data_IF_212052374917
#
_entry.id   IF_212052374917
#
_cell.length_a   1.000
_cell.length_b   1.000
_cell.length_c   1.000
_cell.angle_alpha   90.00
_cell.angle_beta   90.00
_cell.angle_gamma   90.00
#
_symmetry.space_group_name_H-M   'P 1'
#
loop_
_entity.id
_entity.type
_entity.pdbx_description
1 polymer ?
#
# COMPACT_ATOMS: atom_id res chain seq x y z
N UNK A 1 9.39 -6.62 -23.81
CA UNK A 1 9.03 -5.82 -22.24
C UNK A 1 9.54 -4.72 -22.73
N UNK A 2 9.43 -3.88 -22.35
CA UNK A 2 9.76 -1.96 -22.31
C UNK A 2 10.34 -2.07 -21.45
N UNK A 3 11.69 -0.76 -21.58
CA UNK A 3 12.19 -0.65 -20.12
C UNK A 3 11.23 0.20 -18.97
N UNK A 4 10.11 1.05 -19.64
CA UNK A 4 8.92 1.58 -19.32
C UNK A 4 8.24 0.52 -17.82
N UNK A 5 8.20 -0.38 -18.66
CA UNK A 5 6.91 -1.52 -18.24
C UNK A 5 7.94 -2.32 -16.91
N UNK A 6 9.36 -2.22 -17.32
CA UNK A 6 10.01 -2.79 -16.04
C UNK A 6 10.39 -2.22 -15.29
N UNK A 7 10.30 -0.58 -15.44
CA UNK A 7 10.48 0.11 -14.32
C UNK A 7 9.30 0.43 -13.07
N UNK A 8 8.35 0.26 -13.64
CA UNK A 8 6.55 0.18 -13.47
C UNK A 8 6.40 -0.86 -12.53
N UNK A 9 6.84 -2.17 -13.18
CA UNK A 9 6.77 -3.49 -12.42
C UNK A 9 8.11 -2.96 -10.87
N UNK A 10 9.06 -2.84 -11.43
CA UNK A 10 9.76 -3.15 -10.16
C UNK A 10 9.48 -1.93 -9.03
N UNK A 11 9.20 -0.68 -9.68
CA UNK A 11 8.39 0.51 -8.72
C UNK A 11 6.88 -0.14 -7.96
N UNK A 12 6.03 -0.73 -8.36
CA UNK A 12 4.99 -0.97 -7.80
C UNK A 12 5.36 -3.12 -7.17
N UNK A 13 5.59 -3.36 -7.44
CA UNK A 13 6.45 -4.66 -7.20
C UNK A 13 7.44 -4.84 -5.68
N UNK A 14 8.34 -3.48 -5.71
CA UNK A 14 9.16 -2.64 -4.17
C UNK A 14 7.78 -2.93 -3.36
N UNK A 15 7.10 -1.57 -3.49
CA UNK A 15 6.05 -1.21 -2.90
C UNK A 15 5.44 -2.00 -1.95
N UNK A 16 4.65 -3.45 -2.73
CA UNK A 16 4.01 -4.88 -2.55
C UNK A 16 4.66 -5.20 -1.50
N UNK A 17 5.90 -5.29 -1.93
CA UNK A 17 7.13 -6.13 -1.44
C UNK A 17 6.97 -5.46 0.15
N UNK A 18 7.80 -4.35 0.13
CA UNK A 18 7.46 -3.97 1.86
C UNK A 18 6.43 -3.85 2.15
N UNK A 19 5.38 -3.33 2.00
CA UNK A 19 3.67 -3.90 2.29
C UNK A 19 3.48 -4.97 3.15
N UNK A 20 3.90 -6.19 2.44
CA UNK A 20 3.69 -7.44 2.51
C UNK A 20 4.58 -7.72 3.53
N UNK A 21 5.68 -7.58 3.48
CA UNK A 21 6.64 -7.85 4.89
C UNK A 21 6.66 -7.16 6.23
N UNK A 22 6.25 -6.30 6.14
CA UNK A 22 5.83 -5.42 7.31
C UNK A 22 5.12 -6.05 8.01
N UNK A 23 3.74 -5.98 7.50
CA UNK A 23 2.49 -7.13 7.78
C UNK A 23 2.97 -8.58 8.26
N UNK A 24 3.52 -9.09 7.91
CA UNK A 24 4.10 -10.26 8.01
C UNK A 24 5.20 -10.52 8.85
N UNK A 25 5.75 -9.32 9.78
CA UNK A 25 6.85 -9.63 10.15
C UNK A 25 6.75 -9.91 11.41
N UNK A 26 5.57 -9.80 12.04
CA UNK A 26 5.50 -10.42 13.26
C UNK A 26 3.91 -10.46 13.44
N UNK A 27 3.60 -11.30 14.65
CA UNK A 27 2.01 -11.60 15.27
C UNK A 27 1.27 -10.31 15.67
N UNK A 28 1.99 -9.41 16.04
CA UNK A 28 1.70 -8.13 16.81
C UNK A 28 1.26 -6.75 15.42
N UNK A 29 1.88 -6.52 14.39
CA UNK A 29 2.09 -6.05 12.82
C UNK A 29 0.64 -6.51 12.74
N UNK A 30 0.63 -8.16 12.71
CA UNK A 30 -1.13 -8.27 11.87
C UNK A 30 -2.14 -7.90 12.76
N UNK A 31 -1.96 -7.79 13.86
CA UNK A 31 -3.25 -7.89 14.75
C UNK A 31 -3.40 -6.77 14.85
N UNK A 32 -2.56 -5.53 14.41
CA UNK A 32 -2.48 -4.45 14.81
C UNK A 32 -3.41 -4.04 13.01
N UNK A 33 -3.01 -4.93 12.03
CA UNK A 33 -3.88 -4.85 10.66
C UNK A 33 -5.32 -5.15 10.65
N UNK A 34 -5.02 -6.69 11.19
CA UNK A 34 -6.90 -6.63 11.48
C UNK A 34 -7.65 -6.02 12.24
N UNK A 35 -7.28 -5.26 13.34
CA UNK A 35 -7.86 -4.30 14.28
C UNK A 35 -7.95 -2.96 13.45
N UNK A 36 -7.38 -2.69 12.65
CA UNK A 36 -7.26 -1.31 11.40
C UNK A 36 -8.33 -1.64 10.95
N UNK A 37 -8.51 -2.84 10.07
CA UNK A 37 -9.90 -3.12 8.99
C UNK A 37 -11.05 -3.22 9.77
N UNK A 38 -11.32 -3.65 11.75
CA UNK A 38 -12.31 -3.67 11.92
C UNK A 38 -12.66 -2.44 12.01
N UNK A 39 -11.97 -1.28 12.38
CA UNK A 39 -12.38 0.21 12.74
C UNK A 39 -12.83 0.32 11.15
N UNK A 40 -12.52 0.43 9.92
CA UNK A 40 -12.82 0.69 9.08
C UNK A 40 -14.55 0.24 8.84
N UNK A 41 -14.64 -0.47 9.70
CA UNK A 41 -16.63 -1.33 9.25
C UNK A 41 -16.99 -1.73 8.27
N UNK A 42 -16.04 -2.00 7.16
CA UNK A 42 -16.22 -2.59 6.21
C UNK A 42 -17.27 -3.27 5.49
N UNK A 43 -16.81 -4.69 6.40
CA UNK A 43 -18.00 -5.81 6.76
C UNK A 43 -18.52 -6.38 8.13
N UNK A 44 -18.79 -7.41 8.20
CA UNK A 44 -19.00 -7.82 9.68
C UNK A 44 -17.79 -8.00 10.52
N UNK A 45 -17.62 -8.02 11.83
CA UNK A 45 -16.65 -8.41 12.66
C UNK A 45 -15.99 -9.89 12.25
N UNK A 46 -16.77 -10.54 12.25
CA UNK A 46 -16.07 -12.19 11.41
C UNK A 46 -15.47 -12.20 10.20
N UNK A 47 -15.23 -11.44 9.47
CA UNK A 47 -14.76 -11.26 8.46
C UNK A 47 -13.42 -10.58 8.19
N UNK A 48 -13.07 -9.71 9.49
CA UNK A 48 -11.77 -8.89 9.45
C UNK A 48 -10.89 -9.69 9.54
N UNK A 49 -10.84 -10.90 10.59
CA UNK A 49 -9.33 -11.92 10.03
C UNK A 49 -9.13 -12.38 8.55
N UNK A 50 -10.84 -13.15 7.87
CA UNK A 50 -10.25 -13.57 6.57
C UNK A 50 -9.79 -12.73 5.57
N UNK A 51 -10.37 -11.52 6.11
CA UNK A 51 -10.20 -10.17 5.06
C UNK A 51 -8.45 -9.80 4.98
N UNK A 52 -8.02 -10.01 5.96
CA UNK A 52 -6.70 -9.24 6.41
C UNK A 52 -5.81 -10.41 5.73
N UNK A 53 -5.93 -11.79 5.94
CA UNK A 53 -5.52 -13.02 4.94
C UNK A 53 -5.39 -12.45 3.89
N UNK A 54 -6.70 -12.67 3.07
CA UNK A 54 -7.48 -12.12 1.44
C UNK A 54 -6.41 -11.02 0.95
N UNK A 55 -6.12 -10.08 1.57
CA UNK A 55 -5.27 -8.68 1.67
C UNK A 55 -4.12 -9.33 1.37
N UNK A 56 -3.48 -9.92 2.74
CA UNK A 56 -1.93 -9.93 2.45
C UNK A 56 -1.54 -11.06 1.66
N UNK A 57 -2.42 -11.95 1.26
CA UNK A 57 -1.77 -13.31 0.19
C UNK A 57 -2.44 -12.62 -1.29
N UNK A 58 -2.91 -11.30 -1.51
CA UNK A 58 -3.38 -10.56 -2.72
C UNK A 58 -1.77 -9.78 -2.87
N UNK A 59 -1.74 -8.90 -1.94
CA UNK A 59 -0.50 -8.58 -1.48
C UNK A 59 1.09 -9.15 -2.09
N UNK A 60 1.33 -10.45 -1.20
CA UNK A 60 2.68 -11.49 -1.85
C UNK A 60 1.90 -11.72 -3.60
N UNK A 61 0.54 -11.83 -3.79
CA UNK A 61 0.20 -12.60 -5.24
C UNK A 61 1.12 -11.06 -6.32
N UNK A 62 0.38 -10.32 -5.92
CA UNK A 62 0.77 -9.08 -6.95
C UNK A 62 2.70 -9.05 -6.87
N UNK A 63 3.32 -9.29 -5.96
CA UNK A 63 4.39 -8.94 -6.07
C UNK A 63 5.16 -10.26 -6.77
N UNK A 64 4.93 -11.69 -6.59
CA UNK A 64 5.67 -12.32 -7.45
C UNK A 64 4.78 -12.45 -8.83
N UNK A 65 3.54 -12.17 -9.05
CA UNK A 65 2.95 -12.04 -10.23
C UNK A 65 4.11 -11.09 -11.37
N UNK A 66 4.01 -9.71 -10.40
CA UNK A 66 5.42 -8.74 -11.25
C UNK A 66 6.55 -9.35 -11.74
N UNK A 67 7.10 -10.07 -10.42
CA UNK A 67 8.35 -10.24 -10.64
C UNK A 67 8.57 -11.43 -11.49
N UNK A 68 7.43 -12.20 -12.10
CA UNK A 68 7.61 -13.15 -13.17
C UNK A 68 7.92 -12.39 -14.77
N UNK A 69 8.65 -12.69 -15.26
CA UNK A 69 8.53 -12.24 -16.51
C UNK A 69 8.20 -12.50 -18.01
N UNK A 70 6.96 -12.79 -17.44
CA UNK A 70 5.75 -13.17 -18.66
C UNK A 70 4.68 -11.55 -19.14
N UNK A 71 4.12 -11.67 -19.91
CA UNK A 71 3.48 -10.45 -20.25
C UNK A 71 1.93 -10.89 -19.54
N UNK A 72 1.58 -11.77 -19.59
CA UNK A 72 0.17 -12.18 -18.95
C UNK A 72 0.44 -12.30 -17.23
N UNK A 73 1.86 -12.81 -16.79
CA UNK A 73 1.65 -12.76 -14.99
C UNK A 73 1.88 -10.89 -14.64
N UNK A 74 2.58 -10.36 -15.51
CA UNK A 74 2.92 -8.74 -15.17
C UNK A 74 1.14 -8.10 -15.52
N UNK A 75 0.48 -8.39 -16.22
CA UNK A 75 -0.72 -7.75 -16.53
C UNK A 75 -1.44 -7.71 -15.44
N UNK A 76 -1.62 -9.12 -15.20
CA UNK A 76 -2.35 -9.78 -13.66
C UNK A 76 -2.06 -9.13 -12.53
N UNK A 77 -0.66 -9.02 -12.50
CA UNK A 77 -0.05 -8.40 -11.65
C UNK A 77 -0.70 -6.77 -11.29
N UNK A 78 -0.22 -5.78 -12.55
CA UNK A 78 -0.56 -4.56 -12.66
C UNK A 78 -2.14 -4.55 -12.21
N UNK A 79 -2.86 -5.68 -12.76
CA UNK A 79 -4.57 -5.23 -12.64
C UNK A 79 -4.98 -5.27 -11.33
N UNK A 80 -4.29 -6.52 -10.44
CA UNK A 80 -4.24 -6.72 -9.34
C UNK A 80 -3.67 -5.56 -8.26
N UNK A 81 -2.44 -5.17 -8.42
CA UNK A 81 -2.10 -3.82 -8.11
C UNK A 81 -2.90 -2.76 -8.05
N UNK A 82 -3.81 -2.25 -9.21
CA UNK A 82 -4.61 -1.00 -8.92
C UNK A 82 -5.84 -1.14 -8.09
N UNK A 83 -6.42 -2.74 -8.26
CA UNK A 83 -7.53 -3.13 -7.47
C UNK A 83 -7.20 -2.92 -6.08
N UNK A 84 -5.84 -3.40 -5.72
CA UNK A 84 -5.55 -3.11 -4.35
C UNK A 84 -5.66 -1.88 -3.86
N UNK A 85 -4.64 -1.02 -4.92
CA UNK A 85 -4.43 0.46 -4.29
C UNK A 85 -5.72 1.21 -4.54
N UNK A 86 -6.70 0.51 -5.41
CA UNK A 86 -7.86 1.21 -5.14
C UNK A 86 -9.09 1.07 -3.97
N UNK A 87 -9.05 -0.38 -3.37
CA UNK A 87 -9.41 -0.99 -2.25
C UNK A 87 -8.86 -0.03 -1.24
N UNK A 88 -7.55 0.11 -0.82
CA UNK A 88 -6.96 0.29 0.27
C UNK A 88 -7.02 2.15 0.21
N UNK A 89 -7.30 2.75 -0.87
CA UNK A 89 -7.45 4.07 -0.93
C UNK A 89 -8.77 4.93 -0.36
N UNK A 90 -10.03 3.48 -1.04
CA UNK A 90 -11.17 3.53 -0.14
C UNK A 90 -11.53 3.72 1.30
N UNK A 91 -10.78 2.59 1.32
CA UNK A 91 -10.64 2.42 3.00
C UNK A 91 -10.17 3.25 4.04
N UNK A 92 -8.78 3.77 3.69
CA UNK A 92 -8.34 5.32 3.95
C UNK A 92 -9.44 6.69 4.08
N UNK A 93 -9.82 6.37 2.54
CA UNK A 93 -10.84 7.65 2.23
C UNK A 93 -11.92 7.46 3.25
N UNK A 94 -13.17 6.60 3.45
CA UNK A 94 -13.96 6.35 4.52
C UNK A 94 -13.47 6.78 5.58
N UNK A 95 -12.58 6.10 5.91
CA UNK A 95 -11.69 6.41 7.62
C UNK A 95 -11.47 8.02 7.66
N UNK A 96 -11.28 8.88 6.90
CA UNK A 96 -11.20 10.17 6.70
C UNK A 96 -12.21 10.87 6.92
N UNK A 97 -13.31 10.28 6.02
CA UNK A 97 -14.61 10.94 6.30
C UNK A 97 -15.39 10.61 7.10
N UNK A 98 -15.05 10.10 8.21
CA UNK A 98 -15.93 9.50 9.83
C UNK A 98 -14.77 10.22 11.07
N UNK A 99 -13.76 11.18 10.22
CA UNK A 99 -13.08 11.95 11.90
C UNK A 99 -13.21 11.05 12.69
N UNK A 100 -12.96 9.90 12.78
CA UNK A 100 -12.76 8.80 13.74
C UNK A 100 -10.89 9.07 14.15
N UNK A 101 -10.01 9.84 14.84
CA UNK A 101 -8.81 9.98 15.65
C UNK A 101 -8.37 8.19 15.86
N UNK A 102 -8.37 7.69 14.66
CA UNK A 102 -7.71 6.28 14.91
C UNK A 102 -6.35 5.99 13.75
N UNK A 103 -5.31 5.65 14.73
CA UNK A 103 -3.81 5.34 13.93
C UNK A 103 -4.09 4.29 13.18
N UNK A 104 -4.25 4.40 11.51
CA UNK A 104 -4.42 3.26 10.67
C UNK A 104 -3.17 2.40 10.87
N UNK A 105 -2.80 1.17 11.22
CA UNK A 105 -1.79 0.34 11.64
C UNK A 105 -1.42 -0.36 9.96
N UNK A 106 -2.19 0.18 8.99
CA UNK A 106 -1.93 -0.35 7.38
C UNK A 106 -0.61 -0.35 6.87
N UNK A 107 0.37 0.33 7.94
CA UNK A 107 1.96 0.14 7.24
C UNK A 107 2.98 -0.25 8.37
N UNK A 108 2.55 -1.06 9.29
CA UNK A 108 3.26 -1.24 10.49
C UNK A 108 4.43 -0.04 11.34
N UNK A 109 3.93 -0.31 12.50
CA UNK A 109 4.57 0.38 13.74
C UNK A 109 4.27 1.50 13.85
N UNK A 110 3.57 2.75 13.05
CA UNK A 110 3.63 4.03 12.86
C UNK A 110 2.41 4.07 13.40
N UNK A 111 1.97 4.76 14.69
CA UNK A 111 1.08 5.68 15.00
C UNK A 111 0.67 6.72 14.62
N UNK A 112 0.74 6.81 13.01
CA UNK A 112 0.84 8.25 12.51
C UNK A 112 -0.25 8.39 11.89
N UNK A 113 -1.07 9.07 12.24
CA UNK A 113 -2.63 9.72 11.68
C UNK A 113 -2.56 9.50 10.08
N UNK A 114 -3.08 8.14 9.69
CA UNK A 114 -3.32 8.84 8.22
C UNK A 114 -3.58 9.44 7.37
N UNK A 115 -2.83 9.97 6.67
CA UNK A 115 -3.44 11.55 6.05
C UNK A 115 -3.62 11.55 4.64
N UNK A 116 -4.76 12.73 3.96
CA UNK A 116 -4.40 13.00 2.30
C UNK A 116 -3.25 12.37 1.48
N UNK A 117 -1.90 12.61 1.91
CA UNK A 117 -1.09 11.75 1.21
C UNK A 117 -0.99 10.21 0.71
N UNK A 118 -1.76 9.66 1.34
CA UNK A 118 -1.33 8.16 1.05
C UNK A 118 -2.54 7.99 0.34
N UNK A 119 -3.68 8.93 0.25
CA UNK A 119 -4.84 8.63 -0.74
C UNK A 119 -4.12 8.93 -2.30
N UNK A 120 -3.16 10.18 -2.11
CA UNK A 120 -2.86 10.91 -3.25
C UNK A 120 -1.56 9.99 -4.08
N UNK A 121 -0.39 9.26 -3.25
CA UNK A 121 0.34 8.52 -3.18
C UNK A 121 -0.55 7.11 -4.11
N UNK A 122 -1.22 6.64 -3.39
CA UNK A 122 -2.00 4.89 -4.11
C UNK A 122 -2.66 5.43 -5.02
N UNK A 123 -3.52 6.57 -5.40
CA UNK A 123 -4.07 7.03 -6.94
C UNK A 123 -2.88 7.37 -7.91
N UNK A 124 -1.69 7.99 -7.26
CA UNK A 124 -0.95 7.87 -8.49
C UNK A 124 -0.27 6.77 -9.15
N UNK A 125 0.00 5.84 -8.03
CA UNK A 125 0.28 4.11 -8.43
C UNK A 125 -0.39 3.54 -8.96
N UNK A 126 -1.70 4.16 -8.64
CA UNK A 126 -3.24 3.19 -9.37
C UNK A 126 -3.24 3.78 -10.74
N UNK A 127 -2.67 5.26 -10.94
CA UNK A 127 -2.52 5.77 -12.45
C UNK A 127 -1.19 5.02 -12.95
N UNK A 128 -0.34 5.07 -12.87
CA UNK A 128 0.74 4.68 -13.23
C UNK A 128 0.30 2.97 -13.80
N UNK A 129 -0.09 2.30 -12.56
CA UNK A 129 -0.14 1.07 -13.19
C UNK A 129 -1.53 1.21 -14.07
N UNK A 130 -2.42 1.46 -14.23
CA UNK A 130 -3.14 1.61 -15.22
C UNK A 130 -3.05 2.15 -16.24
N UNK A 131 -2.05 3.28 -16.79
CA UNK A 131 -1.10 3.54 -18.14
C UNK A 131 -0.41 2.75 -17.94
N UNK A 132 0.47 1.84 -17.75
CA UNK A 132 1.04 0.76 -18.33
C UNK A 132 0.28 -0.07 -19.25
N UNK A 133 -0.85 -0.82 -18.34
CA UNK A 133 -2.04 -1.25 -19.07
C UNK A 133 -2.68 -1.17 -20.20
N UNK A 134 -2.62 0.16 -20.60
CA UNK A 134 -3.18 0.32 -21.43
C UNK A 134 -2.06 0.91 -22.93
N UNK A 135 -0.49 1.23 -22.17
CA UNK A 135 0.39 1.57 -22.91
C UNK A 135 0.54 0.70 -24.16
N UNK A 136 0.87 0.88 -25.27
CA UNK A 136 0.49 0.00 -26.37
C UNK A 136 1.95 -0.78 -26.57
N UNK A 137 2.10 -2.18 -27.14
CA UNK A 137 3.56 -3.20 -27.11
C UNK A 137 4.51 -2.42 -27.22
N UNK A 138 5.89 -2.49 -26.90
CA UNK A 138 6.78 -2.03 -27.41
C UNK A 138 7.02 -2.72 -29.00
N UNK A 139 7.77 -1.91 -30.05
CA UNK A 139 7.70 -2.38 -31.07
C UNK A 139 9.89 -3.26 -30.79
N UNK A 140 9.64 -4.50 -29.91
CA UNK A 140 11.21 -4.90 -30.15
C UNK A 140 11.52 -4.85 -28.14
N UNK A 141 12.51 -6.41 -28.06
CA UNK A 141 12.71 -6.28 -26.68
C UNK A 141 13.84 -5.07 -26.08
N UNK A 142 13.71 -4.81 -25.35
CA UNK A 142 14.83 -3.48 -24.47
C UNK A 142 16.10 -4.45 -24.54
N UNK A 143 17.29 -3.63 -24.95
CA UNK A 143 18.59 -3.97 -24.20
C UNK A 143 18.53 -4.31 -23.22
N UNK A 144 19.82 -5.42 -22.72
CA UNK A 144 20.01 -5.78 -21.71
C UNK A 144 20.56 -4.45 -20.41
N UNK A 145 21.66 -3.45 -20.68
CA UNK A 145 21.69 -2.29 -20.25
C UNK A 145 20.68 -1.48 -20.08
N UNK A 146 19.34 -1.66 -21.02
CA UNK A 146 18.03 -0.79 -20.81
C UNK A 146 16.96 -0.94 -19.54
N UNK A 147 17.24 -2.72 -19.53
CA UNK A 147 16.61 -3.77 -18.57
C UNK A 147 16.98 -3.34 -17.27
N UNK A 148 18.37 -3.54 -17.02
CA UNK A 148 18.87 -2.67 -15.49
C UNK A 148 18.87 -1.37 -15.23
N UNK A 149 19.27 -0.59 -16.11
CA UNK A 149 18.62 0.97 -15.54
C UNK A 149 17.21 0.70 -15.32
N UNK A 150 16.36 0.38 -16.23
CA UNK A 150 14.76 0.54 -15.72
C UNK A 150 14.82 -0.15 -14.25
N UNK A 151 14.85 -1.50 -13.89
CA UNK A 151 14.84 -1.64 -12.80
C UNK A 151 15.17 -0.86 -11.13
N UNK A 152 16.67 -1.10 -11.65
CA UNK A 152 17.18 0.21 -10.84
C UNK A 152 16.40 1.34 -10.06
N UNK A 153 15.85 2.22 -11.76
CA UNK A 153 14.89 3.54 -11.23
C UNK A 153 13.51 2.92 -10.71
N UNK A 154 13.10 2.01 -11.24
CA UNK A 154 11.89 1.14 -10.38
C UNK A 154 12.22 0.67 -9.02
N UNK A 155 12.98 -0.13 -8.41
CA UNK A 155 13.34 -0.50 -7.42
C UNK A 155 13.75 1.27 -6.47
N UNK A 156 14.59 1.78 -6.84
CA UNK A 156 15.02 3.36 -5.97
C UNK A 156 13.81 4.17 -5.95
N UNK A 157 12.78 4.27 -6.94
CA UNK A 157 11.24 5.23 -6.53
C UNK A 157 10.68 4.15 -5.71
N UNK A 158 10.30 3.06 -6.15
CA UNK A 158 9.76 2.46 -4.96
C UNK A 158 10.47 2.40 -3.58
N UNK A 159 11.20 2.26 -3.20
CA UNK A 159 12.28 2.84 -2.22
C UNK A 159 11.74 4.16 -1.33
N UNK A 160 11.73 5.25 -2.10
CA UNK A 160 11.62 6.39 -1.77
C UNK A 160 10.06 6.96 -2.03
N UNK A 161 9.33 6.09 -2.59
CA UNK A 161 8.01 6.47 -2.17
C UNK A 161 7.61 6.09 -0.98
N UNK A 162 8.32 4.82 -0.58
CA UNK A 162 8.18 3.99 0.76
C UNK A 162 8.92 4.84 1.90
N UNK A 163 9.70 5.13 1.97
CA UNK A 163 10.40 5.60 2.76
C UNK A 163 9.92 7.30 3.13
N UNK A 164 9.41 7.78 2.18
CA UNK A 164 8.71 9.17 2.22
C UNK A 164 7.79 9.33 2.98
N UNK A 165 7.09 7.70 3.52
CA UNK A 165 6.45 8.37 4.36
C UNK A 165 6.76 7.81 5.78
N UNK A 166 7.74 7.43 5.74
CA UNK A 166 8.36 6.93 7.28
C UNK A 166 8.90 8.42 7.57
N UNK A 167 9.52 8.66 6.63
CA UNK A 167 10.35 10.53 6.57
C UNK A 167 9.39 11.44 7.26
N UNK A 168 8.41 11.48 6.16
CA UNK A 168 6.67 12.59 6.58
C UNK A 168 6.51 12.18 8.32
N UNK A 169 6.55 10.86 8.51
CA UNK A 169 6.62 10.70 9.61
C UNK A 169 7.28 11.20 10.98
N UNK A 170 8.52 10.94 10.76
CA UNK A 170 9.89 11.61 11.80
C UNK A 170 9.65 12.95 12.25
N UNK A 171 8.76 14.39 11.25
CA UNK A 171 8.54 15.47 11.10
C UNK A 171 7.79 16.00 11.25
N UNK A 172 6.29 15.33 11.78
CA UNK A 172 5.65 15.73 12.49
C UNK A 172 5.77 15.85 14.04
N UNK A 173 5.53 17.37 14.40
CA UNK A 173 5.16 17.89 15.69
C UNK A 173 4.75 16.72 16.68
N UNK A 174 5.55 16.29 17.60
CA UNK A 174 5.07 15.38 18.65
C UNK A 174 3.57 15.91 19.19
N UNK A 175 2.97 15.55 19.02
CA UNK A 175 1.60 16.04 20.17
C UNK A 175 2.19 16.82 21.67
N UNK A 176 1.99 18.01 21.38
CA UNK A 176 2.42 18.92 23.00
C UNK A 176 1.66 17.68 23.57
N UNK A 177 2.30 17.96 24.82
CA UNK A 177 1.55 17.23 25.96
C UNK A 177 0.59 17.59 27.01
N UNK A 178 -0.65 17.82 26.17
CA UNK A 178 -2.09 18.20 26.61
C UNK A 178 -2.75 17.77 27.47
N UNK A 179 -2.23 17.48 28.91
CA UNK A 179 -3.52 17.04 30.23
C UNK A 179 -4.40 16.03 29.79
N UNK A 180 -3.81 15.18 30.62
CA UNK A 180 -5.39 13.56 30.37
C UNK A 180 -6.29 14.05 29.89
N UNK A 181 -6.82 13.81 29.07
CA UNK A 181 -8.37 13.95 28.65
C UNK A 181 -9.40 13.24 29.34
N UNK A 182 -10.34 13.83 30.16
CA UNK A 182 -11.04 13.66 30.85
C UNK A 182 -11.63 11.88 30.03
N UNK A 183 -11.84 11.24 31.23
CA UNK A 183 -12.31 9.70 31.00
C UNK A 183 -14.28 9.62 30.47
N UNK A 184 -13.67 9.50 28.77
CA UNK A 184 -15.12 9.13 28.23
C UNK A 184 -16.24 8.90 29.09
N UNK A 185 -17.37 9.45 29.70
CA UNK A 185 -18.32 8.78 30.26
C UNK A 185 -18.98 7.77 29.62
N UNK A 186 -19.54 6.64 30.03
CA UNK A 186 -19.97 5.44 29.37
C UNK A 186 -21.57 6.24 28.88
N UNK A 187 -21.70 5.51 28.02
CA UNK A 187 -23.40 5.74 27.74
C UNK A 187 -24.07 4.95 28.70
N UNK A 188 -25.25 5.70 29.45
CA UNK A 188 -25.85 4.82 29.86
C UNK A 188 -26.96 4.21 28.88
N UNK A 189 -27.99 3.19 29.63
CA UNK A 189 -28.86 2.66 28.32
C UNK A 189 -29.73 3.06 27.95
#
# INVERSE_FOLDING_TARGET
>A
MSSFEIAVRSLIGTVFLISSLSKARNRAAYRGFVRSLAHMRIGPPALDEPAARAVLTAEFATWTLLAVPTRTAGRLGLLLAALLLAAFTFGIARTLRRRSPVACNCFGLSATPVGARHVVRNLLLAAVAVGCLLAPAARGPAGPGHVLVAALAGLAAGLVTTALDEITALFRPLPDGGTPRAPVRPFAP
#
